data_IF_302809655572
#
_entry.id   IF_302809655572
#
_cell.length_a   1.000
_cell.length_b   1.000
_cell.length_c   1.000
_cell.angle_alpha   90.00
_cell.angle_beta   90.00
_cell.angle_gamma   90.00
#
_symmetry.space_group_name_H-M   'P 1'
#
loop_
_entity.id
_entity.type
_entity.pdbx_description
1 polymer ?
#
# COMPACT_ATOMS: atom_id res chain seq x y z
N UNK A 1 -19.35 30.54 2.98
CA UNK A 1 -17.52 30.72 3.11
C UNK A 1 -16.87 29.88 1.33
N UNK A 2 -17.43 29.29 1.03
CA UNK A 2 -16.76 28.68 -0.53
C UNK A 2 -17.07 29.56 -2.10
N UNK A 3 -16.34 30.17 -2.98
CA UNK A 3 -16.71 30.68 -3.86
C UNK A 3 -16.00 30.00 -5.22
N UNK A 4 -15.95 29.43 -6.33
CA UNK A 4 -15.30 29.10 -7.11
C UNK A 4 -15.27 29.72 -8.56
N UNK A 5 -14.17 30.08 -8.97
CA UNK A 5 -14.17 30.75 -10.16
C UNK A 5 -13.65 30.24 -11.49
N UNK A 6 -13.87 30.06 -12.40
CA UNK A 6 -13.20 29.65 -13.74
C UNK A 6 -12.06 30.19 -14.47
N UNK A 7 -10.98 29.45 -14.46
CA UNK A 7 -9.63 29.85 -15.01
C UNK A 7 -9.83 29.92 -15.96
N UNK A 8 -8.39 30.53 -16.83
CA UNK A 8 -8.17 30.31 -17.86
C UNK A 8 -7.46 29.31 -18.63
N UNK A 9 -7.01 28.22 -17.85
CA UNK A 9 -6.77 27.21 -18.43
C UNK A 9 -7.64 25.75 -18.39
N UNK A 10 -8.19 25.09 -19.21
CA UNK A 10 -9.00 24.08 -19.02
C UNK A 10 -8.41 22.99 -17.81
N UNK A 11 -9.72 22.88 -16.86
CA UNK A 11 -8.87 22.09 -15.62
C UNK A 11 -8.87 22.95 -14.46
N UNK A 12 -8.37 24.04 -14.62
CA UNK A 12 -7.96 25.10 -13.59
C UNK A 12 -8.61 25.79 -13.35
N UNK A 13 -9.17 25.69 -11.88
CA UNK A 13 -10.58 26.84 -11.06
C UNK A 13 -9.79 27.45 -9.89
N UNK A 14 -10.30 28.51 -9.81
CA UNK A 14 -10.20 29.48 -8.85
C UNK A 14 -10.77 28.85 -7.10
N UNK A 15 -10.00 28.46 -6.44
CA UNK A 15 -10.72 28.41 -4.96
C UNK A 15 -10.29 29.26 -3.83
N UNK A 16 -11.53 29.62 -3.78
CA UNK A 16 -11.66 30.71 -2.66
C UNK A 16 -12.32 30.69 -1.59
N UNK A 17 -11.58 30.67 -0.32
CA UNK A 17 -12.48 30.19 1.19
C UNK A 17 -12.16 31.43 1.74
N UNK A 18 -12.99 31.78 2.34
CA UNK A 18 -13.60 32.86 3.80
C UNK A 18 -13.94 32.13 5.13
N UNK A 19 -13.46 32.61 5.83
CA UNK A 19 -14.20 32.32 7.50
C UNK A 19 -15.44 32.71 7.82
N UNK A 20 -15.87 33.86 6.96
CA UNK A 20 -17.40 34.34 7.04
C UNK A 20 -18.00 34.19 5.15
N UNK A 21 -19.31 34.76 5.60
CA UNK A 21 -19.98 34.23 4.32
C UNK A 21 -19.89 35.16 3.09
N UNK A 22 -19.63 35.63 2.24
CA UNK A 22 -19.04 36.47 1.15
C UNK A 22 -20.32 37.28 1.03
N UNK A 23 -20.30 38.51 0.81
CA UNK A 23 -20.92 39.73 0.42
C UNK A 23 -20.95 39.83 -0.92
N UNK A 24 -22.18 40.99 -1.14
CA UNK A 24 -22.65 40.92 -2.45
C UNK A 24 -21.37 41.84 -3.50
N UNK A 25 -20.79 42.60 -2.53
CA UNK A 25 -19.79 43.54 -2.93
C UNK A 25 -18.46 42.84 -3.27
N UNK A 26 -18.06 41.85 -2.10
CA UNK A 26 -16.82 41.15 -2.29
C UNK A 26 -17.04 40.01 -3.58
N UNK A 27 -18.47 39.95 -4.16
CA UNK A 27 -18.27 38.73 -5.36
C UNK A 27 -18.04 39.87 -6.50
N UNK A 28 -18.90 40.73 -6.27
CA UNK A 28 -18.86 42.09 -7.47
C UNK A 28 -17.85 42.22 -7.74
N UNK A 29 -16.64 42.54 -7.28
CA UNK A 29 -15.22 42.72 -6.75
C UNK A 29 -14.02 41.36 -7.94
N UNK A 30 -14.60 40.32 -6.97
CA UNK A 30 -13.86 39.06 -8.00
C UNK A 30 -14.70 39.41 -9.74
N UNK A 31 -15.81 39.18 -9.72
CA UNK A 31 -16.50 39.24 -10.39
C UNK A 31 -16.22 40.24 -11.88
N UNK A 32 -15.62 41.56 -11.49
CA UNK A 32 -15.16 42.57 -12.16
C UNK A 32 -13.43 42.37 -12.39
N UNK A 33 -12.82 41.71 -11.58
CA UNK A 33 -11.23 40.97 -11.66
C UNK A 33 -11.59 40.33 -12.53
N UNK A 34 -12.30 39.25 -12.59
CA UNK A 34 -12.45 38.21 -13.79
C UNK A 34 -13.07 38.96 -15.43
N UNK A 35 -13.21 40.08 -15.65
CA UNK A 35 -13.83 40.60 -16.48
C UNK A 35 -13.02 41.03 -17.88
N UNK A 36 -12.91 40.25 -18.75
CA UNK A 36 -12.19 40.39 -20.09
C UNK A 36 -10.95 39.36 -19.68
N UNK A 37 -11.05 38.84 -19.01
CA UNK A 37 -10.01 37.41 -18.98
C UNK A 37 -10.51 36.43 -20.24
N UNK A 38 -9.48 35.25 -20.44
CA UNK A 38 -10.17 34.34 -21.37
C UNK A 38 -10.37 33.45 -20.19
N UNK A 39 -11.97 32.97 -19.91
CA UNK A 39 -12.53 32.32 -18.96
C UNK A 39 -12.78 30.68 -20.23
N UNK A 40 -12.69 30.10 -19.13
CA UNK A 40 -13.29 28.97 -19.59
C UNK A 40 -14.90 28.94 -19.93
N UNK A 41 -15.86 28.32 -20.66
CA UNK A 41 -16.90 28.32 -21.32
C UNK A 41 -17.79 29.66 -21.53
N UNK A 42 -16.92 30.84 -21.09
CA UNK A 42 -17.78 31.87 -20.93
C UNK A 42 -18.36 32.59 -19.39
N UNK A 43 -18.04 31.73 -18.88
CA UNK A 43 -18.92 31.72 -17.12
C UNK A 43 -17.69 32.55 -16.27
N UNK A 44 -18.18 33.37 -15.71
CA UNK A 44 -17.00 33.58 -14.51
C UNK A 44 -17.22 32.89 -13.64
N UNK A 45 -17.76 32.41 -12.74
CA UNK A 45 -18.37 31.08 -11.43
C UNK A 45 -18.37 29.98 -11.81
N UNK A 46 -17.85 29.35 -11.54
CA UNK A 46 -18.45 27.69 -11.23
C UNK A 46 -19.29 27.56 -9.94
N UNK A 47 -18.81 28.17 -9.04
CA UNK A 47 -19.83 28.11 -7.98
C UNK A 47 -19.71 29.84 -7.12
N UNK A 48 -21.38 30.15 -6.70
CA UNK A 48 -21.91 31.46 -6.31
C UNK A 48 -22.20 31.36 -5.10
N UNK A 49 -22.31 31.32 -4.21
CA UNK A 49 -23.25 31.09 -2.94
C UNK A 49 -23.81 31.84 -2.79
N UNK A 50 -24.14 33.14 -3.17
CA UNK A 50 -25.07 34.20 -3.47
C UNK A 50 -25.79 34.11 -4.89
N UNK A 51 -25.97 32.98 -6.05
CA UNK A 51 -26.43 33.27 -6.61
C UNK A 51 -25.90 31.68 -7.44
N UNK A 52 -27.00 30.58 -6.82
CA UNK A 52 -26.66 29.16 -6.60
C UNK A 52 -27.38 28.56 -8.20
N UNK A 53 -28.46 29.48 -8.36
CA UNK A 53 -28.90 28.92 -9.72
C UNK A 53 -28.12 29.26 -10.83
N UNK A 54 -27.31 30.43 -10.68
CA UNK A 54 -26.64 30.75 -11.96
C UNK A 54 -25.34 29.96 -11.63
N UNK A 55 -24.95 28.83 -11.06
CA UNK A 55 -23.56 28.67 -10.95
C UNK A 55 -23.70 26.81 -11.75
N UNK A 56 -22.38 26.12 -11.73
CA UNK A 56 -21.92 24.78 -12.37
C UNK A 56 -23.37 23.85 -11.97
N UNK A 57 -24.28 23.33 -12.36
CA UNK A 57 -25.32 22.11 -12.14
C UNK A 57 -24.91 21.46 -11.15
N UNK A 58 -23.68 20.98 -11.90
CA UNK A 58 -22.68 19.81 -10.98
C UNK A 58 -22.30 20.14 -9.82
N UNK A 59 -21.56 21.02 -9.66
CA UNK A 59 -21.57 21.71 -8.14
C UNK A 59 -22.55 21.72 -7.33
N UNK A 60 -23.50 22.88 -8.00
CA UNK A 60 -25.10 23.06 -7.12
C UNK A 60 -24.76 21.60 -6.37
N UNK A 61 -25.13 20.75 -7.05
CA UNK A 61 -25.68 19.34 -6.89
C UNK A 61 -24.58 18.72 -5.45
N UNK A 62 -23.51 19.09 -5.79
CA UNK A 62 -22.64 18.03 -4.67
C UNK A 62 -22.69 19.12 -4.02
N UNK A 63 -22.80 20.24 -3.59
CA UNK A 63 -22.76 21.70 -2.78
C UNK A 63 -24.24 21.16 -2.11
N UNK A 64 -24.54 20.82 -2.10
CA UNK A 64 -26.48 20.85 -2.01
C UNK A 64 -26.84 19.57 -1.60
N UNK A 65 -26.05 18.16 -1.59
CA UNK A 65 -26.35 16.99 -1.23
C UNK A 65 -26.24 17.02 0.29
N UNK A 66 -26.61 16.46 0.97
CA UNK A 66 -26.12 16.15 2.61
C UNK A 66 -24.60 14.88 2.25
N UNK A 67 -24.35 15.50 3.46
CA UNK A 67 -22.84 14.51 3.34
C UNK A 67 -22.69 12.86 3.66
N UNK A 68 -24.58 12.54 4.10
CA UNK A 68 -24.35 11.37 4.20
C UNK A 68 -24.75 10.46 3.23
N UNK A 69 -25.32 11.36 1.92
CA UNK A 69 -25.92 10.98 0.54
C UNK A 69 -24.70 11.08 -0.57
N UNK A 70 -23.58 12.02 -0.04
CA UNK A 70 -22.50 12.22 -0.73
C UNK A 70 -22.21 11.16 -1.85
N UNK A 71 -21.77 10.38 -0.92
CA UNK A 71 -20.96 8.49 -1.32
C UNK A 71 -21.99 8.38 -2.66
N UNK A 72 -23.30 8.17 -2.02
CA UNK A 72 -23.51 7.59 -3.32
C UNK A 72 -23.98 7.87 -3.90
N UNK A 73 -24.03 9.46 -4.11
CA UNK A 73 -24.51 10.57 -5.12
C UNK A 73 -22.90 10.26 -6.29
N UNK A 74 -21.70 10.25 -5.27
CA UNK A 74 -20.52 9.83 -6.22
C UNK A 74 -20.75 8.57 -7.34
N UNK A 75 -20.98 7.28 -5.82
CA UNK A 75 -20.85 6.25 -7.25
C UNK A 75 -22.16 6.35 -8.37
N UNK A 76 -23.86 6.51 -8.31
CA UNK A 76 -24.10 7.20 -9.39
C UNK A 76 -23.91 7.89 -10.51
N UNK A 77 -22.72 8.77 -10.05
CA UNK A 77 -21.90 9.35 -11.38
C UNK A 77 -20.99 8.35 -11.75
N UNK A 78 -20.73 7.15 -11.09
CA UNK A 78 -19.52 6.16 -11.88
C UNK A 78 -18.77 6.52 -11.21
N UNK A 79 -18.11 7.25 -10.08
CA UNK A 79 -16.69 7.86 -9.50
C UNK A 79 -17.08 7.35 -8.24
N UNK A 80 -15.51 7.76 -7.71
CA UNK A 80 -15.04 7.85 -6.24
C UNK A 80 -14.36 9.13 -5.78
N UNK A 81 -15.34 10.27 -5.70
CA UNK A 81 -14.76 11.66 -4.79
C UNK A 81 -14.95 11.73 -3.56
N UNK A 82 -14.90 10.88 -2.64
CA UNK A 82 -15.19 10.64 -1.41
C UNK A 82 -13.55 11.18 -0.77
N UNK A 83 -13.44 11.74 0.48
CA UNK A 83 -12.21 12.39 0.61
C UNK A 83 -11.47 11.02 0.63
N UNK A 84 -10.03 11.68 0.48
CA UNK A 84 -9.07 10.73 0.55
C UNK A 84 -8.43 10.42 2.43
N UNK A 85 -8.17 9.53 2.81
CA UNK A 85 -8.08 8.95 4.18
C UNK A 85 -6.34 8.49 4.14
N UNK A 86 -6.16 8.20 5.66
CA UNK A 86 -4.43 7.85 5.59
C UNK A 86 -4.04 6.84 5.14
N UNK A 87 -5.64 5.95 5.42
CA UNK A 87 -5.43 4.20 5.02
C UNK A 87 -5.20 4.35 3.52
N UNK A 88 -6.03 4.99 2.52
CA UNK A 88 -6.27 5.51 1.03
C UNK A 88 -6.06 6.77 0.56
N UNK A 89 -4.78 6.88 0.54
CA UNK A 89 -4.19 8.37 0.28
C UNK A 89 -4.23 8.63 -1.14
N UNK A 90 -5.16 7.94 -2.02
CA UNK A 90 -5.15 8.57 -3.36
C UNK A 90 -6.07 9.31 -4.04
N UNK A 91 -5.56 10.30 -4.08
CA UNK A 91 -6.33 11.70 -4.40
C UNK A 91 -7.38 11.36 -5.70
N UNK A 92 -5.93 11.38 -6.69
CA UNK A 92 -6.09 11.08 -8.31
C UNK A 92 -6.98 9.84 -8.24
N UNK A 93 -7.24 8.33 -7.32
CA UNK A 93 -8.26 7.31 -8.02
C UNK A 93 -9.44 7.63 -7.36
N UNK A 94 -10.27 8.18 -8.47
CA UNK A 94 -11.61 8.67 -8.95
C UNK A 94 -12.54 7.87 -9.19
N UNK A 95 -12.02 6.92 -10.28
CA UNK A 95 -12.42 5.79 -10.93
C UNK A 95 -12.98 4.10 -10.18
N UNK A 96 -14.32 3.81 -10.54
CA UNK A 96 -14.53 2.60 -10.04
C UNK A 96 -14.08 1.38 -11.03
N UNK A 97 -13.65 0.29 -10.06
CA UNK A 97 -12.77 -0.44 -10.30
C UNK A 97 -14.17 -0.75 -11.39
N UNK A 98 -13.86 -1.28 -12.77
CA UNK A 98 -14.66 -2.30 -13.85
C UNK A 98 -15.35 -1.87 -14.77
N UNK A 99 -16.40 -2.09 -14.98
CA UNK A 99 -16.92 -1.16 -16.24
C UNK A 99 -18.51 -0.49 -16.09
N UNK A 100 -18.38 -0.25 -14.81
CA UNK A 100 -19.20 0.87 -14.27
C UNK A 100 -19.01 2.69 -14.78
N UNK A 101 -20.44 2.76 -15.99
CA UNK A 101 -20.27 4.09 -16.84
C UNK A 101 -20.01 4.85 -16.10
N UNK A 102 -19.35 6.15 -16.90
CA UNK A 102 -19.14 7.26 -15.65
C UNK A 102 -20.26 8.21 -16.30
N UNK A 103 -21.18 9.30 -15.72
CA UNK A 103 -22.16 10.00 -16.10
C UNK A 103 -21.66 11.04 -16.88
N UNK A 104 -22.61 11.08 -17.95
CA UNK A 104 -22.00 12.63 -18.89
C UNK A 104 -22.29 13.46 -18.40
N UNK A 105 -22.83 13.88 -17.11
CA UNK A 105 -22.70 15.25 -16.27
C UNK A 105 -21.64 15.34 -16.38
N UNK A 106 -20.64 14.37 -15.96
CA UNK A 106 -19.03 14.58 -15.07
C UNK A 106 -18.41 15.34 -16.69
N UNK A 107 -17.03 16.14 -16.28
CA UNK A 107 -16.12 16.85 -17.06
C UNK A 107 -15.53 15.30 -18.28
N UNK A 108 -15.16 15.38 -19.50
CA UNK A 108 -14.73 14.47 -20.33
C UNK A 108 -13.20 14.21 -19.65
N UNK A 109 -12.36 14.88 -19.30
CA UNK A 109 -11.67 14.05 -18.68
C UNK A 109 -12.21 13.11 -17.57
N UNK A 110 -12.70 12.62 -16.76
CA UNK A 110 -13.60 11.51 -16.19
C UNK A 110 -13.70 9.97 -17.01
N UNK A 111 -14.33 10.42 -17.87
CA UNK A 111 -15.07 9.95 -19.13
C UNK A 111 -13.90 9.07 -20.08
N UNK A 112 -12.61 10.07 -20.21
CA UNK A 112 -11.44 9.90 -20.55
C UNK A 112 -10.28 9.05 -19.87
N UNK A 113 -10.40 9.02 -18.94
CA UNK A 113 -9.64 7.94 -17.89
C UNK A 113 -10.59 6.72 -17.94
N UNK A 114 -12.32 7.05 -17.51
CA UNK A 114 -12.92 5.65 -17.50
C UNK A 114 -12.59 4.78 -18.95
N UNK A 115 -12.22 5.10 -20.22
CA UNK A 115 -11.93 5.19 -21.37
C UNK A 115 -11.26 3.14 -21.31
N UNK A 116 -12.34 2.43 -21.90
CA UNK A 116 -11.71 1.14 -21.64
C UNK A 116 -10.60 1.23 -21.80
N UNK A 117 -9.70 -0.26 -21.44
CA UNK A 117 -8.79 -0.63 -21.79
C UNK A 117 -8.81 -2.21 -22.13
N UNK A 118 -7.73 -2.71 -22.68
CA UNK A 118 -8.04 -4.30 -22.83
C UNK A 118 -9.38 -5.03 -23.41
N UNK A 119 -10.22 -4.76 -23.85
CA UNK A 119 -11.47 -5.20 -24.48
C UNK A 119 -12.46 -4.62 -23.56
N UNK A 120 -12.38 -3.81 -22.77
CA UNK A 120 -13.72 -3.53 -22.19
C UNK A 120 -13.45 -3.92 -20.81
N UNK A 121 -12.77 -3.99 -19.75
CA UNK A 121 -12.06 -4.80 -18.78
C UNK A 121 -11.47 -4.00 -17.86
N UNK A 122 -10.85 -2.91 -17.87
CA UNK A 122 -10.14 -2.25 -17.50
C UNK A 122 -9.73 -0.96 -17.75
N UNK A 123 -10.56 0.05 -16.98
CA UNK A 123 -10.40 1.57 -16.54
C UNK A 123 -9.00 1.52 -16.81
N UNK A 124 -9.10 2.76 -18.05
CA UNK A 124 -7.79 3.32 -18.76
C UNK A 124 -6.70 3.88 -17.32
N UNK A 125 -7.34 4.40 -16.67
CA UNK A 125 -6.73 5.06 -15.11
C UNK A 125 -6.18 3.92 -14.27
N UNK A 126 -6.82 2.64 -14.04
CA UNK A 126 -6.03 1.44 -13.25
C UNK A 126 -5.21 0.24 -13.81
N UNK A 127 -5.02 0.71 -15.72
CA UNK A 127 -4.74 -0.21 -15.76
C UNK A 127 -3.10 -0.12 -16.03
N UNK A 128 -2.38 1.07 -15.18
CA UNK A 128 -0.97 0.60 -15.04
C UNK A 128 -0.31 0.00 -14.50
N UNK A 129 -1.56 0.03 -12.86
CA UNK A 129 -1.65 -0.93 -11.42
C UNK A 129 -1.14 -2.29 -11.87
N UNK A 130 -2.30 -2.78 -12.25
CA UNK A 130 -2.60 -4.33 -13.42
C UNK A 130 -0.90 -4.59 -14.14
N UNK A 131 -0.88 -3.83 -14.99
CA UNK A 131 0.44 -4.00 -15.75
C UNK A 131 1.83 -3.73 -14.95
N UNK A 132 1.79 -3.49 -14.17
CA UNK A 132 3.23 -3.37 -13.41
C UNK A 132 3.02 -4.79 -12.42
N UNK A 133 1.77 -5.05 -12.04
CA UNK A 133 1.20 -6.60 -11.28
C UNK A 133 1.55 -7.68 -12.06
N UNK A 134 1.54 -7.78 -13.66
CA UNK A 134 1.72 -8.80 -14.47
C UNK A 134 2.71 -9.06 -15.32
N UNK A 135 3.66 -7.97 -15.17
CA UNK A 135 4.77 -7.09 -15.48
C UNK A 135 5.69 -8.14 -14.73
N UNK A 136 5.56 -7.68 -13.30
CA UNK A 136 6.29 -7.75 -11.79
C UNK A 136 6.25 -9.23 -11.74
N UNK A 137 4.95 -10.25 -12.49
CA UNK A 137 4.75 -11.81 -12.23
C UNK A 137 5.11 -12.01 -13.15
N UNK A 138 5.49 -12.17 -14.52
CA UNK A 138 6.08 -12.13 -15.44
C UNK A 138 7.69 -12.51 -15.48
N UNK A 139 8.07 -11.17 -14.92
CA UNK A 139 9.85 -11.12 -15.41
C UNK A 139 10.04 -12.02 -13.88
N UNK A 140 9.59 -12.19 -12.52
CA UNK A 140 10.15 -13.29 -11.31
C UNK A 140 9.80 -14.05 -12.10
N UNK A 141 8.55 -14.46 -12.79
CA UNK A 141 8.67 -16.01 -13.42
C UNK A 141 9.89 -16.50 -14.42
N UNK A 142 9.82 -15.43 -15.16
CA UNK A 142 11.09 -15.51 -16.07
C UNK A 142 12.55 -15.87 -15.53
N UNK A 143 12.90 -14.95 -14.55
CA UNK A 143 14.22 -14.65 -14.18
C UNK A 143 14.32 -15.65 -12.71
N UNK A 144 13.46 -15.79 -12.02
CA UNK A 144 13.70 -16.68 -10.63
C UNK A 144 13.07 -17.97 -10.57
N UNK A 145 11.70 -17.76 -10.60
CA UNK A 145 11.09 -19.12 -10.92
C UNK A 145 11.68 -20.44 -12.00
N UNK A 146 11.93 -19.52 -13.75
CA UNK A 146 12.05 -20.74 -14.40
C UNK A 146 13.48 -21.40 -14.42
N UNK A 147 14.20 -20.99 -13.77
CA UNK A 147 15.92 -20.89 -13.66
C UNK A 147 15.96 -21.91 -12.41
N UNK A 148 15.21 -21.89 -11.68
CA UNK A 148 14.85 -22.65 -10.43
C UNK A 148 14.30 -23.98 -10.84
N UNK A 149 13.08 -23.47 -11.91
CA UNK A 149 12.78 -25.16 -12.08
C UNK A 149 13.39 -26.05 -13.16
N UNK A 150 14.49 -25.11 -13.91
CA UNK A 150 15.15 -25.94 -14.47
C UNK A 150 16.32 -26.15 -13.96
N UNK A 151 17.40 -25.52 -12.96
CA UNK A 151 18.19 -26.42 -12.06
C UNK A 151 18.74 -26.79 -11.25
N UNK A 152 17.32 -26.47 -10.43
CA UNK A 152 16.83 -26.90 -8.83
C UNK A 152 15.58 -27.87 -9.12
N UNK A 153 15.70 -28.23 -10.44
CA UNK A 153 13.92 -29.63 -10.34
C UNK A 153 14.68 -30.69 -9.97
N UNK A 154 15.98 -31.50 -9.77
CA UNK A 154 16.08 -32.89 -9.64
C UNK A 154 15.17 -33.03 -7.88
N UNK A 155 14.55 -33.88 -8.29
CA UNK A 155 13.24 -34.40 -7.30
C UNK A 155 13.87 -34.43 -5.19
N UNK A 156 13.86 -33.09 -5.39
CA UNK A 156 13.20 -32.65 -3.85
C UNK A 156 12.38 -33.76 -3.16
N UNK A 157 12.20 -35.04 -3.23
CA UNK A 157 11.42 -36.13 -2.87
C UNK A 157 11.04 -35.48 -1.48
N UNK A 158 11.35 -34.77 -0.41
CA UNK A 158 11.24 -34.67 1.03
C UNK A 158 9.67 -34.85 1.41
N UNK A 159 9.15 -34.90 1.76
CA UNK A 159 7.62 -34.97 2.60
C UNK A 159 7.30 -33.17 2.96
N UNK A 160 8.19 -32.42 2.85
CA UNK A 160 8.27 -31.33 3.63
C UNK A 160 8.63 -29.89 2.50
N UNK A 161 9.37 -30.06 1.55
CA UNK A 161 9.24 -29.72 0.15
C UNK A 161 8.49 -28.41 0.11
N UNK A 162 7.37 -28.61 0.06
CA UNK A 162 5.95 -27.62 -0.04
C UNK A 162 5.65 -26.76 0.86
N UNK A 163 5.86 -27.13 2.11
CA UNK A 163 5.64 -26.45 3.62
C UNK A 163 6.99 -25.43 3.49
N UNK A 164 8.22 -25.57 3.03
CA UNK A 164 9.02 -25.11 3.43
C UNK A 164 9.05 -24.23 1.87
N UNK A 165 9.07 -24.31 1.08
CA UNK A 165 8.63 -22.98 0.06
C UNK A 165 7.47 -22.27 0.31
N UNK A 166 6.49 -23.12 0.46
CA UNK A 166 5.52 -21.97 1.79
C UNK A 166 5.44 -21.16 2.29
N UNK A 167 6.23 -21.50 3.41
CA UNK A 167 6.84 -20.79 4.59
C UNK A 167 8.02 -19.46 4.01
N UNK A 168 9.08 -19.76 2.78
CA UNK A 168 10.36 -18.87 2.27
C UNK A 168 9.25 -17.64 1.38
N UNK A 169 8.13 -17.80 0.80
CA UNK A 169 7.03 -17.68 -0.05
C UNK A 169 6.42 -16.48 0.73
N UNK A 170 6.01 -17.20 1.75
CA UNK A 170 5.12 -16.64 3.18
C UNK A 170 6.38 -14.97 3.62
N UNK A 171 7.84 -15.44 4.32
CA UNK A 171 8.41 -14.35 4.38
C UNK A 171 8.69 -13.35 3.46
N UNK A 172 8.46 -13.70 2.20
CA UNK A 172 8.97 -12.48 1.22
C UNK A 172 7.92 -11.72 0.79
N UNK A 173 6.91 -11.80 1.05
CA UNK A 173 5.29 -11.92 0.49
C UNK A 173 4.68 -10.91 1.96
N UNK A 174 5.09 -10.78 2.96
CA UNK A 174 5.00 -10.83 4.29
C UNK A 174 5.47 -9.50 4.90
N UNK A 175 7.06 -9.42 4.49
CA UNK A 175 7.99 -8.87 4.64
C UNK A 175 7.68 -7.70 3.97
N UNK A 176 7.93 -7.70 2.75
CA UNK A 176 7.55 -6.43 1.22
C UNK A 176 6.55 -5.64 1.80
N UNK A 177 5.34 -6.27 2.10
CA UNK A 177 3.95 -5.51 2.52
C UNK A 177 4.05 -4.43 3.59
N UNK A 178 4.65 -5.40 4.58
CA UNK A 178 4.44 -4.66 5.85
C UNK A 178 5.62 -3.53 5.46
N UNK A 179 7.00 -3.57 5.13
CA UNK A 179 7.55 -2.75 4.98
C UNK A 179 7.15 -1.42 4.13
N UNK A 180 6.74 -1.45 2.72
CA UNK A 180 6.06 -0.89 2.00
C UNK A 180 4.59 0.55 2.90
N UNK A 181 3.77 -0.54 3.83
CA UNK A 181 2.66 0.11 4.25
C UNK A 181 3.48 1.42 5.51
N UNK A 182 4.50 0.29 6.37
CA UNK A 182 5.31 1.15 6.95
C UNK A 182 5.69 2.72 6.55
N UNK A 183 6.33 2.61 4.80
CA UNK A 183 7.26 3.30 4.63
C UNK A 183 5.85 4.70 4.33
N UNK A 184 4.53 3.96 3.96
CA UNK A 184 3.21 4.93 3.04
C UNK A 184 3.14 5.69 4.55
N UNK A 185 2.89 4.79 5.99
CA UNK A 185 2.44 5.26 7.19
C UNK A 185 3.72 6.26 7.69
N UNK A 186 4.68 6.21 7.70
CA UNK A 186 5.78 7.12 8.27
C UNK A 186 6.10 8.38 7.39
N UNK A 187 5.04 8.59 6.13
CA UNK A 187 5.41 9.58 5.23
C UNK A 187 4.67 11.09 6.36
N UNK A 188 3.30 10.04 7.33
CA UNK A 188 2.88 11.20 8.21
C UNK A 188 3.27 12.09 9.23
N UNK A 189 4.26 10.74 9.42
CA UNK A 189 5.03 11.06 10.68
C UNK A 189 6.65 11.75 10.42
N UNK A 190 7.18 11.88 8.88
CA UNK A 190 8.18 12.41 8.61
C UNK A 190 8.15 13.40 7.76
N UNK A 191 6.95 13.41 7.50
CA UNK A 191 6.97 14.75 6.55
C UNK A 191 7.13 14.68 4.91
N UNK A 192 7.75 13.55 4.41
CA UNK A 192 8.32 13.30 2.94
C UNK A 192 8.48 11.62 2.64
N UNK A 193 7.98 11.70 1.85
CA UNK A 193 8.57 10.08 1.39
C UNK A 193 10.00 9.84 1.45
N UNK A 194 10.84 10.59 0.91
CA UNK A 194 11.86 10.15 0.67
C UNK A 194 12.57 9.90 1.78
N UNK A 195 12.50 10.92 2.80
CA UNK A 195 12.95 10.40 4.43
C UNK A 195 11.97 9.60 4.97
N UNK A 196 10.65 9.02 4.61
CA UNK A 196 10.20 8.02 5.17
C UNK A 196 10.77 6.48 4.67
N UNK A 197 10.99 6.10 3.36
CA UNK A 197 11.90 5.64 2.89
C UNK A 197 12.96 5.12 3.62
N UNK A 198 13.82 5.75 3.77
CA UNK A 198 14.81 5.59 3.85
C UNK A 198 15.08 5.33 5.47
N UNK A 199 14.48 6.00 6.39
CA UNK A 199 14.56 5.77 7.44
C UNK A 199 13.56 4.30 8.26
N UNK A 200 12.44 3.95 7.28
CA UNK A 200 11.96 2.72 7.32
C UNK A 200 13.46 1.51 7.14
N UNK A 201 13.38 1.75 5.53
CA UNK A 201 14.66 0.97 4.84
C UNK A 201 15.48 0.38 5.79
N UNK A 202 16.32 1.72 6.17
CA UNK A 202 18.01 1.09 7.43
C UNK A 202 17.59 0.85 8.54
N UNK A 203 16.63 1.09 9.21
CA UNK A 203 15.83 0.81 10.62
C UNK A 203 15.67 -0.75 10.79
N UNK A 204 14.70 -1.37 9.42
CA UNK A 204 14.13 -2.59 9.21
C UNK A 204 15.15 -3.19 8.87
N UNK A 205 16.42 -3.12 7.95
CA UNK A 205 17.43 -3.45 7.72
C UNK A 205 18.68 -4.20 8.74
N UNK A 206 18.56 -2.97 9.36
CA UNK A 206 19.89 -3.15 10.57
C UNK A 206 18.87 -3.88 11.74
N UNK A 207 17.76 -3.59 11.51
CA UNK A 207 16.99 -4.75 13.16
C UNK A 207 16.76 -6.09 12.20
N UNK A 208 16.92 -6.07 11.37
CA UNK A 208 16.70 -7.54 10.46
C UNK A 208 17.93 -8.18 10.62
N UNK A 209 18.99 -7.73 10.60
CA UNK A 209 20.16 -7.90 10.25
C UNK A 209 20.75 -8.56 12.12
N UNK A 210 19.91 -7.60 13.37
CA UNK A 210 20.58 -7.67 14.42
C UNK A 210 19.36 -9.11 14.92
N UNK A 211 18.03 -8.99 14.27
CA UNK A 211 17.17 -10.33 14.13
C UNK A 211 17.63 -12.03 14.16
N UNK A 212 18.76 -11.78 12.99
CA UNK A 212 18.94 -12.28 12.08
C UNK A 212 20.52 -13.27 13.03
N UNK A 213 21.30 -12.45 13.36
CA UNK A 213 22.22 -13.07 14.51
C UNK A 213 21.77 -13.51 15.85
N UNK A 214 20.59 -12.89 16.21
CA UNK A 214 19.83 -13.41 17.56
C UNK A 214 18.93 -14.54 17.14
N UNK A 215 18.93 -15.13 15.62
CA UNK A 215 17.89 -16.38 15.52
C UNK A 215 18.87 -17.26 15.80
N UNK A 216 20.12 -17.72 16.12
CA UNK A 216 20.49 -18.79 16.35
C UNK A 216 20.79 -18.96 17.99
N UNK A 217 20.03 -18.16 18.47
CA UNK A 217 19.76 -18.16 20.01
C UNK A 217 19.00 -18.53 20.35
N UNK A 218 17.76 -18.36 19.82
CA UNK A 218 16.39 -19.08 20.24
C UNK A 218 15.90 -19.97 19.48
N UNK A 219 15.93 -21.14 20.59
CA UNK A 219 15.63 -22.26 20.83
C UNK A 219 16.79 -23.08 19.90
N UNK A 220 18.12 -22.92 20.58
CA UNK A 220 19.44 -23.44 19.00
C UNK A 220 18.75 -25.06 18.87
N UNK A 221 18.61 -26.11 19.56
CA UNK A 221 17.96 -27.51 19.09
C UNK A 221 17.38 -27.50 18.42
N UNK A 222 16.28 -26.82 18.67
CA UNK A 222 14.26 -27.43 18.15
C UNK A 222 13.84 -25.88 16.79
N UNK A 223 14.39 -25.70 15.78
CA UNK A 223 14.28 -24.89 14.85
C UNK A 223 12.62 -24.54 14.79
N UNK A 224 12.47 -25.88 14.76
CA UNK A 224 10.70 -25.82 14.75
C UNK A 224 10.27 -25.06 15.53
N UNK A 225 10.32 -25.14 16.91
CA UNK A 225 10.00 -24.56 17.90
C UNK A 225 10.27 -23.03 17.83
N UNK A 226 11.66 -22.43 17.39
CA UNK A 226 11.69 -21.17 16.88
C UNK A 226 11.07 -20.87 16.11
N UNK A 227 10.73 -21.27 15.22
CA UNK A 227 9.74 -20.77 14.16
C UNK A 227 8.75 -20.52 14.43
N UNK A 228 7.66 -21.23 14.90
CA UNK A 228 6.33 -21.42 15.52
C UNK A 228 6.42 -20.73 16.67
N UNK A 229 7.32 -19.89 17.32
CA UNK A 229 7.65 -18.45 18.23
C UNK A 229 7.77 -17.27 17.17
N UNK A 230 8.38 -17.60 16.76
CA UNK A 230 9.31 -15.91 15.55
C UNK A 230 8.01 -15.63 14.61
N UNK A 231 7.22 -16.73 14.34
CA UNK A 231 5.96 -15.98 13.49
C UNK A 231 4.62 -14.71 14.49
N UNK A 232 4.38 -16.01 15.10
CA UNK A 232 3.51 -14.75 15.64
C UNK A 232 4.12 -13.49 16.38
N UNK A 233 5.43 -13.51 16.98
CA UNK A 233 5.95 -12.13 17.38
C UNK A 233 5.89 -11.54 16.37
N UNK A 234 6.41 -11.97 14.95
CA UNK A 234 6.07 -10.60 14.12
C UNK A 234 4.61 -10.46 14.10
N UNK A 235 3.47 -11.11 13.97
CA UNK A 235 2.60 -10.29 14.07
C UNK A 235 1.91 -9.73 15.05
N UNK A 236 2.67 -9.79 16.33
CA UNK A 236 2.62 -9.11 17.36
C UNK A 236 3.15 -7.67 17.42
N UNK A 237 4.33 -7.70 17.36
CA UNK A 237 4.97 -7.02 16.67
C UNK A 237 4.30 -5.64 15.23
N UNK A 238 3.96 -6.45 14.24
CA UNK A 238 3.10 -5.51 13.23
C UNK A 238 2.21 -5.16 13.93
N UNK A 239 1.47 -5.82 14.59
CA UNK A 239 0.05 -4.63 15.32
C UNK A 239 0.29 -4.46 16.27
N UNK A 240 1.29 -4.26 17.00
CA UNK A 240 1.81 -2.94 18.24
C UNK A 240 2.18 -2.14 17.56
N UNK A 241 2.83 -1.95 16.11
CA UNK A 241 3.58 -0.94 15.29
C UNK A 241 1.81 -0.07 15.00
N UNK A 242 1.01 -1.27 14.39
CA UNK A 242 -0.29 -0.52 13.93
C UNK A 242 -0.93 0.13 14.88
N UNK A 243 -1.18 0.29 16.15
CA UNK A 243 -1.60 0.30 16.93
C UNK A 243 -1.06 1.91 18.31
N UNK A 244 0.18 1.32 18.24
CA UNK A 244 1.46 1.86 18.48
C UNK A 244 1.51 3.55 18.21
N UNK A 245 2.09 3.41 16.91
CA UNK A 245 2.57 4.10 16.17
C UNK A 245 1.17 6.10 15.29
N UNK A 246 0.12 5.85 15.54
CA UNK A 246 -0.92 6.78 15.44
C UNK A 246 -1.07 7.60 17.05
N UNK A 247 -0.46 7.06 17.92
CA UNK A 247 -0.63 7.61 19.00
C UNK A 247 0.93 8.58 19.68
N UNK A 248 1.41 7.70 19.03
CA UNK A 248 2.92 8.34 19.24
C UNK A 248 2.94 9.56 18.27
N UNK A 249 2.79 9.40 17.23
CA UNK A 249 2.48 10.66 15.83
C UNK A 249 1.79 11.43 16.51
N UNK A 250 0.90 11.31 17.06
CA UNK A 250 -0.10 12.43 17.61
C UNK A 250 0.49 13.50 18.66
N UNK A 251 1.49 12.62 19.68
CA UNK A 251 2.09 12.96 20.37
C UNK A 251 2.89 14.01 20.69
N UNK A 252 3.96 13.31 19.20
CA UNK A 252 5.20 13.93 18.86
C UNK A 252 5.35 14.41 17.43
N UNK A 253 4.32 14.89 17.10
CA UNK A 253 4.33 15.60 15.88
C UNK A 253 4.71 16.91 15.52
N UNK A 254 4.68 17.65 16.93
CA UNK A 254 5.24 18.77 16.54
C UNK A 254 6.69 18.96 17.30
N UNK A 255 7.42 18.18 17.18
CA UNK A 255 8.94 17.81 17.25
C UNK A 255 9.64 18.25 16.41
N UNK A 256 11.11 18.47 16.48
CA UNK A 256 11.46 18.80 15.58
C UNK A 256 11.99 17.63 14.58
N UNK A 257 12.73 17.67 13.24
CA UNK A 257 12.72 16.40 12.26
C UNK A 257 13.81 15.44 12.87
N UNK A 258 14.91 15.74 13.12
CA UNK A 258 15.98 14.87 13.89
C UNK A 258 15.18 14.25 14.87
N UNK A 259 14.49 14.30 15.82
CA UNK A 259 13.51 14.08 17.33
C UNK A 259 12.85 13.26 16.80
N UNK A 260 12.08 13.86 15.57
CA UNK A 260 11.23 12.37 15.09
C UNK A 260 11.83 11.41 14.09
N UNK A 261 12.88 11.10 13.45
CA UNK A 261 13.27 10.05 13.09
C UNK A 261 14.35 9.67 14.06
N UNK A 262 14.84 9.58 15.80
CA UNK A 262 15.02 9.13 16.56
C UNK A 262 13.87 8.07 17.11
N UNK A 263 12.46 8.64 17.02
CA UNK A 263 11.39 8.07 17.35
C UNK A 263 11.07 6.95 16.33
N UNK A 264 10.64 7.18 15.02
CA UNK A 264 10.34 6.48 14.48
C UNK A 264 11.66 5.32 14.30
N UNK A 265 12.67 5.57 14.74
CA UNK A 265 13.86 4.34 14.70
C UNK A 265 14.01 3.49 15.73
N UNK A 266 13.26 4.38 16.74
CA UNK A 266 12.78 3.59 18.32
C UNK A 266 11.78 2.48 18.15
N UNK A 267 10.62 2.82 17.21
CA UNK A 267 8.94 1.80 16.67
C UNK A 267 9.27 1.15 15.88
N UNK A 268 10.48 1.51 14.99
CA UNK A 268 10.77 0.64 13.96
C UNK A 268 11.62 -0.76 14.16
N UNK A 269 12.86 -0.36 14.91
CA UNK A 269 13.80 -1.43 15.42
C UNK A 269 13.28 -2.84 16.15
N UNK A 270 12.38 -2.91 16.75
CA UNK A 270 11.64 -4.17 17.69
C UNK A 270 11.16 -4.77 16.58
N UNK A 271 10.22 -3.85 15.45
CA UNK A 271 9.94 -4.60 14.48
C UNK A 271 10.83 -5.96 12.95
N UNK A 272 11.21 -4.84 12.81
CA UNK A 272 12.77 -5.44 12.21
C UNK A 272 13.68 -6.27 12.57
N UNK A 273 14.02 -6.34 14.26
CA UNK A 273 14.54 -7.40 14.76
C UNK A 273 13.66 -8.56 14.73
N UNK A 274 12.43 -8.96 14.88
CA UNK A 274 11.79 -9.94 14.99
C UNK A 274 11.18 -10.13 13.92
N UNK A 275 11.43 -9.35 12.50
CA UNK A 275 11.55 -9.94 11.42
C UNK A 275 11.96 -10.09 10.53
N UNK A 276 13.31 -10.07 10.97
CA UNK A 276 14.79 -11.07 10.70
C UNK A 276 15.10 -11.70 11.05
N UNK A 277 14.31 -12.86 11.97
CA UNK A 277 14.61 -13.83 13.02
C UNK A 277 14.19 -14.99 12.09
N UNK A 278 12.87 -14.90 10.96
CA UNK A 278 11.83 -16.08 10.74
C UNK A 278 13.23 -16.60 9.59
N UNK A 279 13.45 -16.20 8.85
CA UNK A 279 14.69 -16.56 7.35
C UNK A 279 15.72 -17.63 8.25
N UNK A 280 16.73 -16.98 8.66
CA UNK A 280 17.93 -17.92 8.88
C UNK A 280 17.44 -19.20 9.94
N UNK A 281 16.25 -18.92 10.62
CA UNK A 281 15.13 -20.27 11.32
C UNK A 281 15.14 -21.13 10.36
N UNK A 282 14.56 -20.52 9.60
CA UNK A 282 13.85 -21.34 7.78
C UNK A 282 15.47 -22.24 7.75
N UNK A 283 16.51 -21.54 7.31
CA UNK A 283 17.63 -22.33 6.94
C UNK A 283 17.91 -23.30 7.51
N UNK A 284 18.19 -23.34 9.41
CA UNK A 284 18.20 -24.16 10.27
C UNK A 284 17.53 -25.23 10.07
N UNK A 285 16.39 -25.05 9.42
CA UNK A 285 15.22 -26.18 9.64
C UNK A 285 15.30 -27.09 7.71
N UNK A 286 15.89 -26.10 6.85
CA UNK A 286 16.63 -26.84 5.68
C UNK A 286 17.58 -27.97 6.55
N UNK A 287 18.62 -27.44 6.99
CA UNK A 287 19.72 -28.02 7.58
C UNK A 287 19.13 -29.05 8.14
N UNK A 288 18.39 -29.15 9.08
CA UNK A 288 17.56 -30.46 9.97
C UNK A 288 17.19 -31.58 9.04
N UNK A 289 16.83 -31.03 8.06
CA UNK A 289 15.49 -31.88 7.02
C UNK A 289 16.17 -32.33 6.04
N UNK A 290 17.73 -32.13 6.03
CA UNK A 290 18.27 -32.34 4.59
C UNK A 290 19.18 -33.55 5.05
N UNK A 291 19.33 -34.94 4.32
CA UNK A 291 19.95 -36.04 4.57
C UNK A 291 21.45 -35.90 4.00
N UNK A 292 21.45 -34.60 2.99
CA UNK A 292 23.19 -34.36 2.84
C UNK A 292 23.02 -33.10 2.33
N UNK A 293 24.67 -32.72 2.00
CA UNK A 293 24.81 -31.18 1.70
C UNK A 293 24.16 -31.06 0.11
N UNK A 294 23.84 -31.66 -0.67
CA UNK A 294 23.70 -31.30 -1.72
C UNK A 294 22.06 -30.82 -1.91
N UNK A 295 21.12 -31.43 -1.01
CA UNK A 295 20.15 -31.71 -0.39
C UNK A 295 19.57 -30.23 0.19
N UNK A 296 20.81 -29.38 1.24
CA UNK A 296 20.53 -28.57 2.22
C UNK A 296 21.30 -27.22 0.77
N UNK A 297 21.97 -27.23 0.13
CA UNK A 297 22.42 -26.63 -1.33
C UNK A 297 21.11 -26.11 -1.96
N UNK A 298 20.53 -27.22 -2.34
CA UNK A 298 19.10 -26.97 -3.53
C UNK A 298 17.88 -26.70 -2.77
N UNK A 299 17.83 -26.94 -1.85
CA UNK A 299 16.44 -26.49 -0.53
C UNK A 299 16.45 -24.93 -0.61
N UNK A 300 18.24 -24.17 -0.02
CA UNK A 300 18.66 -23.20 0.41
C UNK A 300 18.26 -22.44 -0.87
N UNK A 301 18.63 -23.12 -2.29
CA UNK A 301 18.87 -22.05 -3.58
C UNK A 301 17.22 -21.95 -3.73
N UNK A 302 16.34 -22.89 -3.79
CA UNK A 302 14.93 -22.83 -3.68
C UNK A 302 14.16 -21.76 -2.38
N UNK A 303 14.58 -21.69 -1.11
CA UNK A 303 14.38 -20.81 -0.52
C UNK A 303 14.74 -19.16 -0.65
N UNK A 304 15.71 -19.03 -1.33
CA UNK A 304 16.09 -17.63 -1.52
C UNK A 304 15.50 -17.62 -2.74
N UNK A 305 15.11 -18.20 -3.99
CA UNK A 305 14.57 -17.76 -4.67
C UNK A 305 12.42 -17.80 -4.79
N UNK A 306 12.28 -18.92 -3.21
CA UNK A 306 10.60 -18.07 -3.30
C UNK A 306 10.13 -16.89 -2.62
N UNK A 307 11.83 -16.26 -1.59
CA UNK A 307 11.52 -15.21 -0.96
C UNK A 307 11.64 -14.11 -2.18
N UNK A 308 12.55 -14.03 -3.04
CA UNK A 308 13.12 -13.21 -3.54
C UNK A 308 11.75 -12.87 -4.55
N UNK A 309 11.01 -13.93 -5.48
CA UNK A 309 10.15 -13.98 -6.55
C UNK A 309 8.58 -13.55 -5.32
N UNK A 310 8.58 -13.96 -4.45
CA UNK A 310 7.07 -13.14 -3.89
C UNK A 310 7.59 -11.51 -3.16
N UNK A 311 9.26 -11.30 -2.72
CA UNK A 311 9.27 -10.73 -2.88
C UNK A 311 8.83 -9.23 -3.70
N UNK A 312 9.04 -9.92 -5.17
CA UNK A 312 8.85 -8.69 -6.44
C UNK A 312 7.12 -8.50 -6.54
N UNK A 313 6.65 -10.15 -5.99
CA UNK A 313 5.62 -9.89 -6.41
C UNK A 313 4.46 -9.15 -5.52
N UNK A 314 4.81 -9.41 -4.47
CA UNK A 314 4.61 -8.51 -3.39
C UNK A 314 5.07 -7.13 -3.18
N UNK A 315 5.91 -6.11 -3.70
CA UNK A 315 5.31 -4.85 -3.98
C UNK A 315 4.89 -4.24 -4.66
N UNK A 316 4.49 -4.88 -5.89
CA UNK A 316 3.49 -4.73 -6.66
C UNK A 316 1.96 -4.41 -6.65
N UNK A 317 2.23 -6.19 -5.59
CA UNK A 317 0.53 -6.26 -4.77
C UNK A 317 0.30 -5.37 -3.64
N UNK A 318 1.10 -5.23 -3.26
CA UNK A 318 1.07 -3.86 -2.22
C UNK A 318 0.13 -2.42 -2.77
N UNK A 319 0.84 -2.06 -3.40
CA UNK A 319 0.05 -0.88 -4.39
C UNK A 319 -0.78 -1.01 -5.12
N UNK A 320 -0.97 -2.30 -5.63
CA UNK A 320 -2.59 -2.50 -6.08
C UNK A 320 -3.44 -2.65 -5.11
N UNK A 321 -3.13 -3.52 -3.84
CA UNK A 321 -3.90 -3.57 -2.78
C UNK A 321 -4.38 -2.34 -2.37
N UNK A 322 -3.83 -1.46 -2.01
CA UNK A 322 -3.73 0.10 -1.33
C UNK A 322 -4.47 0.75 -2.03
N UNK A 323 -4.68 0.80 -3.26
CA UNK A 323 -5.18 1.58 -4.01
C UNK A 323 -6.85 1.07 -4.36
N UNK A 324 -6.77 -0.41 -4.46
CA UNK A 324 -8.41 -0.74 -4.42
C UNK A 324 -8.67 -0.62 -2.90
N UNK A 325 -8.42 -1.57 -2.03
CA UNK A 325 -8.62 -1.18 -0.53
C UNK A 325 -7.82 -1.23 0.38
N UNK A 326 -7.04 0.15 0.47
CA UNK A 326 -6.47 0.26 0.87
C UNK A 326 -4.96 -0.27 1.75
N UNK A 327 -4.30 0.46 2.83
CA UNK A 327 -3.07 -0.10 3.31
C UNK A 327 -3.35 -1.15 4.71
N UNK A 328 -4.19 -0.61 5.38
CA UNK A 328 -4.88 -1.53 6.74
C UNK A 328 -5.12 -3.14 6.14
N UNK A 329 -5.84 -3.20 4.30
CA UNK A 329 -6.39 -4.88 4.33
C UNK A 329 -5.02 -5.19 3.96
N UNK A 330 -4.04 -4.59 3.15
CA UNK A 330 -2.66 -4.66 2.65
C UNK A 330 -1.64 -5.77 3.66
N UNK A 331 -2.02 -4.83 5.14
CA UNK A 331 -1.11 -5.43 6.57
C UNK A 331 -2.24 -6.43 7.15
N UNK A 332 -3.34 -6.56 6.78
CA UNK A 332 -3.84 -7.35 6.88
C UNK A 332 -3.52 -9.11 6.70
N UNK A 333 -3.69 -8.86 4.95
CA UNK A 333 -3.05 -9.87 3.92
C UNK A 333 -1.75 -10.25 4.61
N UNK A 334 -0.33 -9.09 4.66
CA UNK A 334 0.85 -9.64 5.24
C UNK A 334 0.60 -10.51 6.46
N UNK A 335 -0.27 -9.99 7.78
CA UNK A 335 -0.01 -10.84 8.69
C UNK A 335 -1.04 -12.40 8.28
N UNK A 336 -2.08 -12.69 7.60
CA UNK A 336 -2.80 -14.21 7.29
C UNK A 336 -1.42 -14.80 6.38
N UNK A 337 -0.94 -13.99 6.15
CA UNK A 337 0.46 -14.54 4.79
C UNK A 337 1.40 -14.82 6.03
N UNK A 338 1.43 -14.21 7.17
CA UNK A 338 2.41 -14.93 7.88
C UNK A 338 2.28 -16.57 8.23
N UNK A 339 0.23 -16.02 8.90
CA UNK A 339 -0.01 -17.13 9.58
C UNK A 339 0.16 -18.59 8.56
N UNK A 340 -0.02 -18.56 7.35
CA UNK A 340 0.34 -19.58 6.47
C UNK A 340 1.75 -20.03 6.42
N UNK A 341 2.70 -19.01 6.99
CA UNK A 341 3.86 -20.02 6.79
C UNK A 341 4.51 -20.65 8.20
N UNK A 342 3.21 -20.46 9.47
CA UNK A 342 3.23 -20.90 10.77
C UNK A 342 3.16 -22.46 10.38
N UNK A 343 1.03 -22.45 9.74
CA UNK A 343 0.66 -23.56 9.52
C UNK A 343 1.47 -24.43 8.76
N UNK A 344 2.23 -23.74 8.22
CA UNK A 344 3.25 -24.95 7.06
C UNK A 344 4.45 -25.42 8.02
N UNK A 345 5.29 -24.64 8.81
CA UNK A 345 5.98 -25.06 9.50
C UNK A 345 5.56 -25.81 10.67
N UNK A 346 4.53 -25.99 11.34
CA UNK A 346 3.87 -26.60 12.39
C UNK A 346 3.70 -27.79 11.61
N UNK A 347 2.94 -28.19 10.35
CA UNK A 347 2.80 -29.37 9.63
C UNK A 347 3.98 -29.76 9.40
N UNK A 348 5.19 -29.49 9.36
CA UNK A 348 6.91 -29.85 8.81
C UNK A 348 6.99 -30.72 10.21
N UNK A 349 7.22 -29.82 11.56
CA UNK A 349 7.31 -30.19 13.01
C UNK A 349 6.80 -31.41 12.98
N UNK A 350 5.02 -31.89 12.82
CA UNK A 350 4.21 -33.03 13.56
C UNK A 350 4.86 -34.22 12.48
N UNK A 351 5.11 -33.60 10.74
CA UNK A 351 5.01 -34.58 10.22
C UNK A 351 6.59 -35.46 10.62
N UNK A 352 7.36 -34.74 11.23
CA UNK A 352 8.78 -35.35 11.36
C UNK A 352 9.23 -35.88 12.66
N UNK A 353 7.98 -36.06 13.68
CA UNK A 353 8.10 -36.24 14.95
C UNK A 353 7.31 -37.56 14.81
#
# INVERSE_FOLDING_TARGET
>A
HLLVTSGEVPYFEGILLKNSPWTADEVARVSQFLEGRPLQNGRKFVWNPLAPELSDPLFRRVLGTPSTELEQFYYDLGVRLSPPTDDRPFIEHFLLFGNDPVSPELPEEFRFRNSQKWRGWIPRGDFPYLAILAESALLSLVFIAAPLLIFARKKATHPSFKGLLAYFASLGFGFIVVEICLMKRYVLFLGNPAYSITTVLVVLLCGAGIGSICSGRLYPKAPGKAAAVAIPLVALAALSEAFLSPLVFQAFLAQEFPVRIAIASVLLLPLGIVMGLPFPIGLRLIAAFSPDERETRRMTAWAWGMNGYFTVIGSAATVFIAVFAGFTAALWIALGTYLIGLFSVRRLVTASA
#
